data_IF_030807554878
#
_entry.id   IF_030807554878
#
_cell.length_a   1.000
_cell.length_b   1.000
_cell.length_c   1.000
_cell.angle_alpha   90.00
_cell.angle_beta   90.00
_cell.angle_gamma   90.00
#
_symmetry.space_group_name_H-M   'P 1'
#
loop_
_entity.id
_entity.type
_entity.pdbx_description
1 polymer ?
#
# COMPACT_ATOMS: atom_id res chain seq x y z
N UNK A 1 -4.17 5.85 17.12
CA UNK A 1 -4.48 4.29 18.00
C UNK A 1 -3.72 4.93 19.38
N UNK A 2 -2.09 5.17 19.32
CA UNK A 2 -1.05 5.45 20.55
C UNK A 2 -1.74 6.56 20.95
N UNK A 3 -2.20 7.14 20.43
CA UNK A 3 -2.58 8.30 21.05
C UNK A 3 -3.73 8.58 21.83
N UNK A 4 -4.83 7.44 21.43
CA UNK A 4 -5.88 7.41 22.39
C UNK A 4 -5.63 6.38 23.59
N UNK A 5 -4.55 4.90 23.39
CA UNK A 5 -4.29 4.29 24.36
C UNK A 5 -3.48 5.35 25.63
N UNK A 6 -2.92 6.12 25.24
CA UNK A 6 -2.11 7.24 25.78
C UNK A 6 -2.62 7.90 26.90
N UNK A 7 -4.11 8.59 26.21
CA UNK A 7 -5.23 9.33 26.69
C UNK A 7 -6.10 8.45 27.82
N UNK A 8 -5.62 6.89 28.09
CA UNK A 8 -6.52 6.51 29.04
C UNK A 8 -7.11 5.42 28.74
N UNK A 9 -7.84 5.28 27.20
CA UNK A 9 -8.68 4.71 26.67
C UNK A 9 -8.14 2.50 26.97
N UNK A 10 -9.17 2.17 27.49
CA UNK A 10 -8.32 0.40 27.81
C UNK A 10 -8.80 0.05 26.00
N UNK A 11 -7.79 -0.95 26.33
CA UNK A 11 -7.95 -1.89 25.30
C UNK A 11 -8.94 -2.30 24.99
N UNK A 12 -10.18 -2.62 25.76
CA UNK A 12 -11.29 -2.60 25.40
C UNK A 12 -12.35 -2.26 24.60
N UNK A 13 -11.52 -1.04 24.43
CA UNK A 13 -12.33 0.16 23.74
C UNK A 13 -12.03 0.00 22.00
N UNK A 14 -9.93 -0.22 22.34
CA UNK A 14 -9.68 -0.14 21.02
C UNK A 14 -9.59 -1.24 19.98
N UNK A 15 -9.84 -2.54 20.60
CA UNK A 15 -9.77 -3.57 19.79
C UNK A 15 -11.14 -3.64 18.91
N UNK A 16 -11.83 -3.80 19.14
CA UNK A 16 -13.19 -3.82 18.40
C UNK A 16 -13.45 -2.88 17.27
N UNK A 17 -12.96 -1.71 16.99
CA UNK A 17 -12.74 -0.92 15.96
C UNK A 17 -11.95 -1.46 14.70
N UNK A 18 -10.71 -2.17 15.33
CA UNK A 18 -9.44 -2.80 14.55
C UNK A 18 -10.29 -4.04 14.02
N UNK A 19 -10.72 -4.78 14.77
CA UNK A 19 -11.33 -6.08 14.18
C UNK A 19 -12.74 -5.61 13.54
N UNK A 20 -12.99 -4.57 13.31
CA UNK A 20 -14.31 -4.62 12.69
C UNK A 20 -13.81 -3.82 11.31
N UNK A 21 -12.91 -3.07 11.34
CA UNK A 21 -12.10 -2.61 10.30
C UNK A 21 -11.08 -4.22 9.47
N UNK A 22 -10.54 -4.76 10.16
CA UNK A 22 -10.01 -6.10 9.33
C UNK A 22 -11.05 -7.09 9.02
N UNK A 23 -12.66 -7.31 9.62
CA UNK A 23 -13.35 -7.88 9.10
C UNK A 23 -14.15 -6.84 7.53
N UNK A 24 -14.23 -5.43 7.68
CA UNK A 24 -14.81 -5.01 6.39
C UNK A 24 -13.51 -5.03 5.72
N UNK A 25 -12.35 -5.09 5.91
CA UNK A 25 -11.64 -5.25 4.60
C UNK A 25 -11.21 -6.91 3.92
N UNK A 26 -11.60 -7.80 4.84
CA UNK A 26 -11.24 -9.23 4.45
C UNK A 26 -12.91 -9.51 3.51
N UNK A 27 -13.93 -8.92 4.20
CA UNK A 27 -14.98 -8.73 3.10
C UNK A 27 -14.97 -8.22 1.92
N UNK A 28 -14.11 -6.85 1.74
CA UNK A 28 -14.52 -6.32 0.61
C UNK A 28 -13.27 -7.16 -0.32
N UNK A 29 -12.00 -7.80 -0.19
CA UNK A 29 -11.21 -8.95 -0.49
C UNK A 29 -12.15 -10.13 -1.21
N UNK A 30 -13.26 -10.56 -0.40
CA UNK A 30 -13.63 -11.87 -0.74
C UNK A 30 -14.65 -11.31 -1.63
N UNK A 31 -15.31 -10.51 -1.85
CA UNK A 31 -16.39 -10.28 -2.26
C UNK A 31 -16.00 -9.37 -3.43
N UNK A 32 -14.74 -9.27 -4.14
CA UNK A 32 -14.37 -8.13 -4.99
C UNK A 32 -15.00 -8.33 -5.87
N UNK A 33 -15.26 -9.37 -6.74
CA UNK A 33 -15.72 -9.68 -7.68
C UNK A 33 -17.19 -9.31 -8.09
N UNK A 34 -17.73 -9.49 -6.99
CA UNK A 34 -18.96 -9.29 -7.12
C UNK A 34 -19.22 -8.00 -7.01
N UNK A 35 -18.42 -7.01 -5.61
CA UNK A 35 -18.62 -5.57 -5.64
C UNK A 35 -18.17 -5.06 -6.52
N UNK A 36 -17.10 -5.11 -7.23
CA UNK A 36 -16.56 -4.32 -8.13
C UNK A 36 -17.02 -4.84 -10.38
N UNK A 37 -18.18 -5.61 -10.08
CA UNK A 37 -18.69 -5.32 -11.25
C UNK A 37 -19.75 -3.78 -12.00
N UNK A 38 -19.32 -3.81 -13.30
CA UNK A 38 -19.78 -2.57 -13.36
C UNK A 38 -20.91 -2.43 -13.38
N UNK A 39 -21.92 -3.32 -13.14
CA UNK A 39 -23.48 -2.77 -12.58
C UNK A 39 -24.09 -2.52 -11.55
N UNK A 40 -23.07 -2.62 -10.38
CA UNK A 40 -23.12 -2.22 -8.83
C UNK A 40 -22.62 -0.93 -8.93
N UNK A 41 -23.79 0.18 -8.27
CA UNK A 41 -23.58 0.96 -7.55
C UNK A 41 -23.18 1.31 -6.37
N UNK A 42 -22.49 1.84 -5.59
CA UNK A 42 -22.46 1.79 -3.76
C UNK A 42 -22.56 3.35 -3.86
N UNK A 43 -23.84 3.09 -2.92
CA UNK A 43 -25.14 4.15 -2.68
C UNK A 43 -24.15 5.35 -1.59
N UNK A 44 -22.85 4.98 -1.13
CA UNK A 44 -22.13 5.34 -0.15
C UNK A 44 -21.07 6.03 -0.92
N UNK A 45 -20.63 5.52 -1.86
CA UNK A 45 -19.21 6.27 -2.36
C UNK A 45 -19.20 6.31 -3.81
N UNK A 46 -18.52 7.95 -4.02
CA UNK A 46 -18.54 8.10 -5.65
C UNK A 46 -17.69 6.95 -6.61
N UNK A 47 -18.33 7.40 -7.74
CA UNK A 47 -17.46 6.46 -8.57
C UNK A 47 -16.38 6.34 -8.68
N UNK A 48 -15.47 7.53 -8.77
CA UNK A 48 -14.07 8.07 -8.40
C UNK A 48 -13.45 6.75 -7.41
N UNK A 49 -14.24 7.17 -5.95
CA UNK A 49 -13.60 5.94 -4.97
C UNK A 49 -13.82 4.29 -5.24
N UNK A 50 -14.71 4.18 -6.11
CA UNK A 50 -15.11 2.72 -6.30
C UNK A 50 -13.79 2.40 -7.27
N UNK A 51 -13.76 3.26 -7.92
CA UNK A 51 -12.81 2.45 -9.12
C UNK A 51 -11.80 2.75 -8.21
N UNK A 52 -10.87 3.43 -7.95
CA UNK A 52 -9.44 3.20 -6.50
C UNK A 52 -9.57 2.10 -6.13
N UNK A 53 -10.77 1.80 -5.19
CA UNK A 53 -10.43 0.38 -4.64
C UNK A 53 -10.55 -0.97 -5.65
N UNK A 54 -11.45 -0.74 -6.76
CA UNK A 54 -11.45 -2.18 -7.23
C UNK A 54 -10.26 -2.17 -8.41
N UNK A 55 -9.08 -1.35 -8.80
CA UNK A 55 -7.99 -1.11 -8.91
C UNK A 55 -6.72 -1.73 -8.59
N UNK A 56 -7.02 -1.26 -7.02
CA UNK A 56 -6.24 -1.98 -6.04
C UNK A 56 -6.36 -3.20 -5.57
N UNK A 57 -7.81 -3.92 -5.42
CA UNK A 57 -8.01 -5.19 -5.33
C UNK A 57 -7.77 -5.85 -6.30
N UNK A 58 -7.68 -5.28 -7.73
CA UNK A 58 -7.60 -6.45 -8.86
C UNK A 58 -6.89 -5.39 -9.98
N UNK A 59 -5.75 -4.72 -9.82
CA UNK A 59 -5.08 -4.13 -11.04
C UNK A 59 -4.71 -4.77 -12.77
N UNK A 60 -5.14 -6.17 -12.37
CA UNK A 60 -5.20 -6.58 -13.82
C UNK A 60 -6.26 -6.44 -14.67
N UNK A 61 -7.56 -6.22 -14.29
CA UNK A 61 -8.42 -6.01 -14.72
C UNK A 61 -8.60 -4.38 -16.06
N UNK A 62 -7.80 -3.68 -15.57
CA UNK A 62 -7.16 -2.90 -16.63
C UNK A 62 -5.90 -2.36 -16.43
N UNK A 63 -4.82 -3.49 -16.99
CA UNK A 63 -4.07 -3.34 -17.07
C UNK A 63 -2.72 -2.18 -17.82
N UNK A 64 -3.25 -1.43 -18.73
CA UNK A 64 -2.75 -0.35 -19.83
C UNK A 64 -3.47 0.78 -19.31
N UNK A 65 -4.55 1.15 -18.18
CA UNK A 65 -5.18 1.94 -17.85
C UNK A 65 -4.39 2.22 -16.10
N UNK A 66 -5.89 2.23 -15.44
CA UNK A 66 -5.51 2.67 -13.91
C UNK A 66 -4.42 1.31 -12.83
N UNK A 67 -4.71 0.09 -13.54
CA UNK A 67 -3.99 -0.74 -13.02
C UNK A 67 -2.24 -0.45 -13.26
N UNK A 68 -2.17 0.14 -14.46
CA UNK A 68 -0.66 -0.18 -15.10
C UNK A 68 0.59 0.31 -13.58
N UNK A 69 -0.17 1.56 -13.22
CA UNK A 69 1.30 1.74 -11.78
C UNK A 69 1.57 0.66 -10.79
N UNK A 70 0.53 0.09 -10.55
CA UNK A 70 0.05 -0.38 -9.71
C UNK A 70 1.21 -2.05 -10.21
N UNK A 71 0.79 -1.98 -11.11
CA UNK A 71 1.58 -3.67 -11.67
C UNK A 71 2.89 -3.14 -11.41
N UNK A 72 3.26 -1.94 -12.32
CA UNK A 72 4.84 -2.10 -12.18
C UNK A 72 5.13 -1.34 -11.37
N UNK A 73 4.84 -1.07 -9.96
CA UNK A 73 5.40 -1.09 -8.64
C UNK A 73 5.60 -2.63 -8.04
N UNK A 74 4.68 -3.37 -8.31
CA UNK A 74 4.70 -4.90 -8.07
C UNK A 74 5.90 -5.15 -8.69
N UNK A 75 6.06 -5.47 -10.11
CA UNK A 75 7.31 -5.99 -10.26
C UNK A 75 8.66 -5.31 -10.21
N UNK A 76 8.69 -3.78 -9.82
CA UNK A 76 9.89 -2.92 -9.40
C UNK A 76 10.59 -3.17 -8.04
N UNK A 77 9.21 -3.64 -6.83
CA UNK A 77 9.49 -4.45 -5.94
C UNK A 77 10.05 -5.52 -5.90
N UNK A 78 9.24 -6.47 -6.81
CA UNK A 78 9.61 -8.15 -6.64
C UNK A 78 10.87 -7.90 -7.67
N UNK A 79 11.47 -7.33 -8.47
CA UNK A 79 12.63 -7.74 -9.26
C UNK A 79 13.64 -7.34 -8.43
N UNK A 80 13.54 -6.48 -6.99
CA UNK A 80 14.54 -5.95 -6.50
C UNK A 80 15.20 -7.02 -5.21
N UNK A 81 14.82 -7.84 -5.59
CA UNK A 81 14.63 -9.36 -4.76
C UNK A 81 15.53 -9.25 -2.94
N UNK A 82 16.14 -9.72 -2.55
CA UNK A 82 16.64 -9.49 -1.20
C UNK A 82 17.69 -8.55 -1.44
N UNK A 83 18.45 -8.19 -1.94
CA UNK A 83 20.08 -7.26 -2.25
C UNK A 83 19.29 -5.99 -2.32
N UNK A 84 18.75 -5.84 -3.28
CA UNK A 84 18.34 -5.19 -4.84
C UNK A 84 19.16 -4.74 -5.63
N UNK A 85 18.72 -4.39 -6.75
CA UNK A 85 19.76 -4.17 -8.43
C UNK A 85 21.06 -3.06 -8.11
N UNK A 86 20.66 -2.51 -7.30
CA UNK A 86 21.95 -1.58 -6.56
C UNK A 86 21.45 0.06 -6.90
N UNK A 87 21.95 1.21 -6.33
CA UNK A 87 21.76 2.34 -6.46
C UNK A 87 21.60 2.59 -8.12
N UNK A 88 20.93 3.37 -7.92
CA UNK A 88 20.41 3.61 -8.90
C UNK A 88 20.78 2.69 -10.72
N UNK A 89 20.96 1.59 -10.30
CA UNK A 89 20.24 0.26 -11.38
C UNK A 89 18.87 0.41 -11.48
N UNK A 90 18.00 0.54 -10.99
CA UNK A 90 16.45 -0.23 -10.99
C UNK A 90 16.20 0.36 -12.62
N UNK A 91 15.60 -0.78 -12.92
CA UNK A 91 15.22 -0.67 -14.62
C UNK A 91 14.10 0.26 -14.69
N UNK A 92 12.96 -0.66 -13.74
CA UNK A 92 11.89 -0.01 -13.85
C UNK A 92 11.50 1.84 -13.88
N UNK A 93 12.25 1.86 -13.00
CA UNK A 93 12.60 3.48 -12.56
C UNK A 93 13.21 4.53 -14.00
N UNK A 94 14.28 4.04 -14.34
CA UNK A 94 15.20 4.63 -15.30
C UNK A 94 14.05 4.36 -16.40
N UNK A 95 13.41 3.47 -17.13
CA UNK A 95 12.79 3.66 -18.08
C UNK A 95 11.34 4.82 -18.27
N UNK A 96 11.20 4.98 -17.08
CA UNK A 96 10.19 5.84 -17.00
C UNK A 96 8.71 4.94 -17.31
N UNK A 97 9.00 3.90 -17.13
CA UNK A 97 7.23 3.05 -16.65
C UNK A 97 6.82 3.67 -15.35
N UNK A 98 7.22 3.81 -14.18
CA UNK A 98 6.61 4.77 -13.17
C UNK A 98 7.10 6.11 -13.21
N UNK A 99 6.23 7.18 -13.82
CA UNK A 99 6.09 8.21 -14.09
C UNK A 99 5.92 9.07 -12.90
N UNK A 100 5.40 8.56 -12.26
CA UNK A 100 5.06 9.05 -10.57
C UNK A 100 6.40 8.47 -9.64
N UNK A 101 7.28 8.11 -10.08
CA UNK A 101 8.23 7.68 -9.15
C UNK A 101 8.99 8.26 -8.19
N UNK A 102 9.12 9.38 -7.84
CA UNK A 102 9.56 10.84 -6.45
C UNK A 102 8.31 10.62 -6.04
N UNK A 103 6.93 10.62 -5.75
CA UNK A 103 5.73 10.80 -5.54
C UNK A 103 5.23 9.32 -4.29
N UNK A 104 4.22 9.11 -5.26
CA UNK A 104 2.67 8.07 -4.97
C UNK A 104 3.88 6.61 -5.11
N UNK A 105 4.97 6.71 -5.77
CA UNK A 105 5.65 5.21 -5.93
C UNK A 105 7.20 5.14 -5.72
N UNK A 106 7.33 6.21 -4.72
CA UNK A 106 8.79 6.54 -3.99
C UNK A 106 9.56 5.08 -3.31
N UNK A 107 8.65 4.30 -2.70
CA UNK A 107 9.01 3.07 -2.03
C UNK A 107 9.13 1.81 -2.98
N UNK A 108 8.46 2.33 -3.98
CA UNK A 108 8.74 0.72 -5.05
C UNK A 108 10.00 1.09 -5.94
N UNK A 109 10.44 2.31 -6.35
CA UNK A 109 11.77 2.59 -6.81
C UNK A 109 13.01 2.58 -5.57
N UNK A 110 12.40 2.55 -4.58
CA UNK A 110 13.64 2.35 -3.49
C UNK A 110 13.61 0.75 -3.32
N UNK A 111 12.52 0.28 -3.19
CA UNK A 111 12.40 -1.56 -3.24
C UNK A 111 12.98 -2.65 -4.60
N UNK A 112 13.28 -1.27 -5.30
CA UNK A 112 13.79 -2.24 -6.49
C UNK A 112 15.92 -1.84 -6.47
N UNK A 113 15.58 -1.03 -5.76
CA UNK A 113 17.26 -0.38 -5.85
C UNK A 113 17.92 -1.17 -5.07
N UNK A 114 17.44 -1.28 -3.44
CA UNK A 114 17.72 -1.91 -2.26
C UNK A 114 16.96 -2.87 -1.75
N UNK A 115 16.23 -3.35 -2.46
CA UNK A 115 15.60 -4.33 -2.33
C UNK A 115 14.99 -4.98 -0.64
N UNK A 116 15.03 -6.26 0.03
CA UNK A 116 14.09 -6.48 0.95
C UNK A 116 14.86 -5.62 2.28
N UNK A 117 16.24 -5.88 2.10
CA UNK A 117 16.98 -5.73 3.35
C UNK A 117 16.78 -4.15 3.33
N UNK A 118 16.94 -3.17 2.31
CA UNK A 118 17.01 -2.29 2.46
C UNK A 118 15.40 -1.40 2.90
N UNK A 119 14.49 -2.12 2.38
CA UNK A 119 13.16 -1.70 2.72
C UNK A 119 12.87 -2.20 4.28
N UNK A 120 13.63 -2.93 5.51
CA UNK A 120 13.68 -3.38 6.32
C UNK A 120 14.27 -2.59 6.91
N UNK A 121 15.06 -2.14 6.93
CA UNK A 121 16.15 -1.14 7.53
C UNK A 121 15.32 0.18 7.14
N UNK A 122 14.77 1.10 6.36
CA UNK A 122 13.69 1.91 6.23
C UNK A 122 13.35 1.87 6.99
N UNK A 123 12.07 0.52 7.19
CA UNK A 123 10.93 0.43 8.35
C UNK A 123 11.40 0.76 9.69
N UNK A 124 12.36 -0.04 9.82
CA UNK A 124 13.15 -0.03 10.84
C UNK A 124 13.30 1.11 11.73
N UNK A 125 13.84 1.91 10.85
CA UNK A 125 14.61 3.47 10.91
C UNK A 125 12.71 4.67 11.16
N UNK A 126 12.00 4.27 10.64
CA UNK A 126 10.24 4.85 10.84
C UNK A 126 9.94 4.66 12.04
N UNK A 127 10.19 3.18 12.36
CA UNK A 127 9.62 2.30 13.74
C UNK A 127 10.39 2.98 14.65
N UNK A 128 11.27 3.29 14.87
CA UNK A 128 12.73 3.85 15.82
C UNK A 128 11.80 5.23 16.30
N UNK A 129 11.78 5.88 14.84
CA UNK A 129 11.56 7.67 15.05
C UNK A 129 10.45 8.01 15.97
N UNK A 130 8.99 6.62 15.71
CA UNK A 130 7.93 7.07 16.19
C UNK A 130 8.23 6.48 17.11
N UNK A 131 8.51 5.52 17.80
CA UNK A 131 9.26 5.11 19.43
C UNK A 131 9.56 6.03 20.23
N UNK A 132 10.89 7.12 19.69
CA UNK A 132 11.43 7.93 19.79
C UNK A 132 10.59 9.19 20.31
N UNK A 133 9.91 9.68 19.29
CA UNK A 133 8.62 10.65 19.68
C UNK A 133 7.55 10.23 20.50
N UNK A 134 7.18 9.38 21.03
CA UNK A 134 6.15 8.39 21.62
C UNK A 134 7.11 8.41 23.18
N UNK A 135 8.17 8.71 23.64
CA UNK A 135 9.39 8.27 24.66
C UNK A 135 9.34 9.86 24.96
N UNK A 136 9.11 10.69 24.33
CA UNK A 136 9.48 12.33 24.67
C UNK A 136 8.12 12.84 25.42
#
# INVERSE_FOLDING_TARGET
MYVLYFAGLGWKWIIPPIVIGLIAIGFLVVFEPMLCADEVKWPMFREYQRQRVCTLLDPWRDPLGKGFHIIQGMIAIGSGGFFGKGFMQGTQTHLDFIPERTTDFIFAAYGEEFGLLGNLCLIAGFVFLVLSLIHI
#
